data_IF_944885809643
#
_entry.id   IF_944885809643
#
_cell.length_a   1.000
_cell.length_b   1.000
_cell.length_c   1.000
_cell.angle_alpha   90.00
_cell.angle_beta   90.00
_cell.angle_gamma   90.00
#
_symmetry.space_group_name_H-M   'P 1'
#
loop_
_entity.id
_entity.type
_entity.pdbx_description
1 polymer ?
#
# COMPACT_ATOMS: atom_id res chain seq x y z
N UNK A 1 14.24 -6.14 -4.32
CA UNK A 1 14.46 -7.71 -4.21
C UNK A 1 14.36 -8.11 -2.91
N UNK A 2 16.24 -7.27 -2.17
CA UNK A 2 16.58 -8.02 -0.65
C UNK A 2 15.17 -7.66 0.09
N UNK A 3 14.06 -6.59 0.39
CA UNK A 3 13.41 -6.27 1.39
C UNK A 3 12.31 -7.85 1.58
N UNK A 4 12.10 -7.84 0.12
CA UNK A 4 10.56 -8.81 -0.48
C UNK A 4 12.02 -10.57 0.52
N UNK A 5 12.75 -10.76 -0.22
CA UNK A 5 13.40 -12.02 0.42
C UNK A 5 12.97 -11.80 2.33
N UNK A 6 13.62 -10.58 2.54
CA UNK A 6 13.67 -10.10 4.33
C UNK A 6 12.43 -10.67 4.95
N UNK A 7 11.26 -10.16 3.91
CA UNK A 7 10.07 -10.34 4.17
C UNK A 7 9.49 -11.78 4.76
N UNK A 8 9.62 -12.80 3.27
CA UNK A 8 9.58 -14.29 3.73
C UNK A 8 10.18 -14.90 4.56
N UNK A 9 11.58 -14.47 4.45
CA UNK A 9 12.51 -14.97 6.03
C UNK A 9 11.76 -14.64 7.39
N UNK A 10 11.01 -13.31 7.42
CA UNK A 10 10.20 -13.32 8.55
C UNK A 10 8.85 -13.91 8.77
N UNK A 11 8.27 -14.29 7.68
CA UNK A 11 6.52 -15.11 7.68
C UNK A 11 7.47 -16.33 7.84
N UNK A 12 8.45 -17.04 7.61
CA UNK A 12 8.85 -18.32 7.85
C UNK A 12 9.33 -18.66 9.59
N UNK A 13 10.20 -17.70 9.54
CA UNK A 13 10.20 -17.96 11.23
C UNK A 13 9.76 -17.45 12.17
N UNK A 14 8.89 -16.52 11.90
CA UNK A 14 8.00 -15.76 12.82
C UNK A 14 6.48 -16.21 13.22
N UNK A 15 6.48 -16.62 14.37
CA UNK A 15 4.30 -16.73 14.29
C UNK A 15 3.83 -15.65 13.82
N UNK A 16 3.81 -14.51 13.05
CA UNK A 16 3.55 -13.34 12.86
C UNK A 16 2.51 -13.20 12.12
N UNK A 17 0.83 -12.66 12.54
CA UNK A 17 -0.18 -12.35 11.80
C UNK A 17 -0.16 -11.43 10.56
N UNK A 18 0.04 -11.86 9.68
CA UNK A 18 0.10 -10.58 7.97
C UNK A 18 -1.34 -10.16 7.65
N UNK A 19 -1.46 -9.11 7.17
CA UNK A 19 -2.40 -8.48 6.10
C UNK A 19 -2.18 -7.40 5.02
N UNK A 20 -2.07 -8.57 3.74
CA UNK A 20 -1.75 -7.82 2.60
C UNK A 20 -2.65 -7.10 2.52
N UNK A 21 -2.44 -5.87 1.60
CA UNK A 21 -3.45 -4.68 0.78
C UNK A 21 -2.59 -4.31 -0.26
N UNK A 22 -3.25 -4.58 -1.38
CA UNK A 22 -2.94 -4.02 -2.56
C UNK A 22 -3.53 -2.28 -3.00
N UNK A 23 -2.40 -1.39 -3.46
CA UNK A 23 -2.87 0.17 -3.26
C UNK A 23 -4.32 -0.61 -4.63
N UNK A 24 -3.92 -1.15 -6.06
CA UNK A 24 -5.02 -1.21 -6.80
C UNK A 24 -6.50 -1.38 -6.36
N UNK A 25 -6.64 -2.31 -4.93
CA UNK A 25 -7.34 -2.72 -4.42
C UNK A 25 -8.54 -1.73 -3.83
N UNK A 26 -7.54 -1.36 -2.38
CA UNK A 26 -7.71 -0.01 -1.75
C UNK A 26 -8.68 0.80 -2.51
N UNK A 27 -7.50 1.55 -3.97
CA UNK A 27 -8.25 2.82 -4.41
C UNK A 27 -9.84 2.02 -5.15
N UNK A 28 -9.88 0.89 -5.58
CA UNK A 28 -10.99 0.44 -6.49
C UNK A 28 -12.10 -0.12 -5.50
N UNK A 29 -11.63 -0.64 -4.32
CA UNK A 29 -12.56 -0.69 -3.31
C UNK A 29 -12.48 -0.33 -1.78
N UNK A 30 -12.31 0.67 -1.39
CA UNK A 30 -11.66 1.34 -0.36
C UNK A 30 -12.09 0.65 1.39
N UNK A 31 -13.59 0.90 0.84
CA UNK A 31 -14.68 0.08 2.22
C UNK A 31 -14.02 -1.12 2.49
N UNK A 32 -13.91 -1.93 1.29
CA UNK A 32 -14.01 -3.15 1.12
C UNK A 32 -12.50 -3.73 1.98
N UNK A 33 -11.70 -3.14 1.30
CA UNK A 33 -9.95 -3.36 1.79
C UNK A 33 -9.74 -3.03 3.12
N UNK A 34 -10.43 -1.82 3.48
CA UNK A 34 -10.13 -1.14 4.96
C UNK A 34 -11.42 -2.04 5.95
N UNK A 35 -12.64 -2.24 5.63
CA UNK A 35 -13.18 -3.25 6.55
C UNK A 35 -12.38 -4.50 6.98
N UNK A 36 -11.94 -5.25 5.55
CA UNK A 36 -11.09 -6.23 5.82
C UNK A 36 -9.80 -6.27 7.09
N UNK A 37 -9.36 -4.89 6.41
CA UNK A 37 -7.75 -4.10 7.38
C UNK A 37 -8.51 -4.22 8.91
N UNK A 38 -9.83 -3.75 9.46
CA UNK A 38 -10.13 -3.10 10.29
C UNK A 38 -10.54 -4.48 11.38
N UNK A 39 -10.48 -5.54 10.74
CA UNK A 39 -11.11 -6.62 11.36
C UNK A 39 -10.02 -7.65 11.41
N UNK A 40 -8.89 -7.27 10.70
CA UNK A 40 -7.49 -7.72 10.90
C UNK A 40 -7.07 -7.91 12.08
N UNK A 41 -7.55 -6.43 12.77
CA UNK A 41 -6.68 -5.43 13.42
C UNK A 41 -7.97 -5.56 14.70
N UNK A 42 -9.05 -6.22 14.81
CA UNK A 42 -10.00 -5.78 15.77
C UNK A 42 -10.76 -4.88 16.30
N UNK A 43 -10.76 -4.37 15.01
CA UNK A 43 -11.19 -2.63 15.20
C UNK A 43 -12.58 -2.78 14.58
N UNK A 44 -13.42 -1.60 15.18
CA UNK A 44 -15.14 -1.27 14.56
C UNK A 44 -14.32 -0.75 13.20
N UNK A 45 -15.36 -0.50 12.30
CA UNK A 45 -15.48 0.81 10.98
C UNK A 45 -15.70 2.30 12.12
N UNK A 46 -15.62 3.04 11.37
CA UNK A 46 -15.75 4.65 12.34
C UNK A 46 -15.11 5.55 10.45
N UNK A 47 -16.33 6.12 10.29
CA UNK A 47 -16.79 7.00 9.58
C UNK A 47 -15.35 7.95 9.37
N UNK A 48 -14.53 8.20 10.53
CA UNK A 48 -13.31 9.10 9.87
C UNK A 48 -12.66 8.47 9.21
N UNK A 49 -12.55 7.08 8.87
CA UNK A 49 -11.76 6.69 8.43
C UNK A 49 -11.76 6.87 6.83
N UNK A 50 -12.67 7.32 6.38
CA UNK A 50 -13.46 8.33 5.16
C UNK A 50 -12.74 9.32 5.14
N UNK A 51 -12.53 10.08 6.21
CA UNK A 51 -12.01 11.47 6.10
C UNK A 51 -10.82 11.50 6.46
N UNK A 52 -9.83 10.82 6.60
CA UNK A 52 -8.34 10.64 6.66
C UNK A 52 -7.61 12.10 6.51
N UNK A 53 -7.94 12.45 5.09
CA UNK A 53 -7.65 13.78 4.87
C UNK A 53 -7.70 14.86 5.46
N UNK A 54 -9.05 15.05 5.92
CA UNK A 54 -9.48 16.11 7.07
C UNK A 54 -8.92 16.08 8.44
N UNK A 55 -8.71 14.66 8.31
CA UNK A 55 -7.81 14.53 9.89
C UNK A 55 -6.05 15.04 9.51
N UNK A 56 -5.42 14.78 8.76
CA UNK A 56 -4.62 14.77 7.91
C UNK A 56 -4.19 16.57 8.08
N UNK A 57 -5.34 17.44 8.06
CA UNK A 57 -5.08 18.67 7.99
C UNK A 57 -5.36 19.52 8.66
N UNK A 58 -5.96 19.09 9.92
CA UNK A 58 -6.23 19.27 11.83
C UNK A 58 -5.02 19.21 12.08
N UNK A 59 -3.80 18.24 12.32
CA UNK A 59 -2.64 17.89 12.43
C UNK A 59 -2.03 18.54 12.18
N UNK A 60 -1.82 19.95 11.43
CA UNK A 60 -0.74 20.76 10.91
C UNK A 60 -0.15 20.32 10.26
N UNK A 61 1.05 21.44 9.98
CA UNK A 61 2.00 20.40 8.89
C UNK A 61 2.90 19.55 9.35
N UNK A 62 2.44 17.87 8.71
CA UNK A 62 3.84 17.29 9.12
C UNK A 62 5.19 17.56 8.06
N UNK A 63 5.78 17.73 8.88
CA UNK A 63 7.03 17.59 7.78
C UNK A 63 7.96 16.37 7.18
N UNK A 64 7.37 16.28 6.29
CA UNK A 64 7.58 14.63 5.51
C UNK A 64 6.99 15.07 4.01
N UNK A 65 7.77 14.73 2.96
CA UNK A 65 7.72 15.09 1.61
C UNK A 65 6.13 14.01 1.40
N UNK A 66 5.56 13.51 1.68
CA UNK A 66 4.33 12.85 1.86
C UNK A 66 3.50 13.55 2.64
N UNK A 67 3.61 14.61 2.69
CA UNK A 67 2.50 15.50 3.48
C UNK A 67 1.39 15.79 2.53
N UNK A 68 1.70 16.47 1.47
CA UNK A 68 0.77 16.91 0.39
C UNK A 68 -0.40 15.73 -0.53
N UNK A 69 0.61 14.38 0.11
CA UNK A 69 -0.41 13.24 -0.76
C UNK A 69 -1.34 12.27 0.71
N UNK A 70 -0.85 12.82 1.82
CA UNK A 70 -1.79 12.17 2.87
C UNK A 70 -3.11 13.44 3.07
N UNK A 71 -2.78 14.46 2.72
CA UNK A 71 -3.70 15.44 2.79
C UNK A 71 -4.89 15.73 1.83
N UNK A 72 -4.26 14.95 0.83
CA UNK A 72 -5.30 15.17 -0.35
C UNK A 72 -6.45 13.39 -0.26
N UNK A 73 -7.88 13.25 -0.56
CA UNK A 73 -8.14 12.33 -1.12
C UNK A 73 -7.74 11.11 -1.60
N UNK A 74 -8.27 10.02 -1.65
CA UNK A 74 -7.60 8.94 -2.32
C UNK A 74 -7.32 9.11 -4.13
N UNK A 75 -6.57 9.38 -4.81
CA UNK A 75 -6.05 9.29 -6.05
C UNK A 75 -5.71 8.41 -6.78
N UNK A 76 -6.31 8.14 -7.97
CA UNK A 76 -5.72 6.85 -9.15
C UNK A 76 -4.13 6.75 -9.91
N UNK A 77 -3.64 8.34 -10.06
CA UNK A 77 -2.77 8.57 -10.65
C UNK A 77 -1.57 7.40 -10.43
N UNK A 78 -1.31 6.66 -9.44
CA UNK A 78 -0.26 6.07 -9.09
C UNK A 78 -0.51 4.27 -9.47
N UNK A 79 -1.90 4.43 -9.79
CA UNK A 79 -1.84 3.12 -10.65
C UNK A 79 -1.07 2.63 -11.93
N UNK A 80 -0.59 1.85 -11.62
CA UNK A 80 0.35 1.39 -13.11
C UNK A 80 1.50 2.56 -13.68
N UNK A 81 1.89 3.40 -12.98
CA UNK A 81 2.74 4.27 -12.97
C UNK A 81 4.22 3.89 -13.27
N UNK A 82 4.40 2.67 -13.06
CA UNK A 82 6.02 1.88 -12.98
C UNK A 82 5.85 1.53 -14.80
N UNK A 83 4.90 1.61 -15.46
CA UNK A 83 4.61 1.20 -17.10
C UNK A 83 4.84 2.17 -17.80
N UNK A 84 4.84 2.96 -17.35
CA UNK A 84 5.98 4.43 -17.76
C UNK A 84 6.82 4.30 -18.42
N UNK A 85 7.82 3.61 -17.31
CA UNK A 85 9.24 3.30 -17.42
C UNK A 85 9.35 2.26 -17.58
N UNK A 86 8.98 1.87 -18.09
CA UNK A 86 9.18 0.30 -18.32
C UNK A 86 10.15 -0.27 -19.24
N UNK A 87 11.20 0.65 -20.18
CA UNK A 87 12.39 0.41 -20.56
C UNK A 87 13.19 0.37 -19.78
N UNK A 88 13.26 1.58 -18.89
CA UNK A 88 14.29 2.21 -17.71
C UNK A 88 14.60 1.06 -17.04
N UNK A 89 13.77 0.60 -16.63
CA UNK A 89 13.31 -1.06 -15.81
C UNK A 89 13.93 -2.07 -16.03
N UNK A 90 14.38 -2.40 -17.27
CA UNK A 90 14.53 -4.02 -17.89
C UNK A 90 15.72 -4.58 -17.01
N UNK A 91 17.02 -3.36 -16.64
CA UNK A 91 17.74 -4.26 -16.01
C UNK A 91 17.14 -4.55 -14.51
N UNK A 92 16.42 -4.04 -13.62
CA UNK A 92 16.02 -4.70 -12.91
C UNK A 92 14.83 -5.59 -13.07
N UNK A 93 13.90 -6.04 -14.04
CA UNK A 93 12.92 -6.91 -13.99
C UNK A 93 13.61 -8.04 -13.55
N UNK A 94 14.30 -8.40 -13.92
CA UNK A 94 15.53 -9.78 -13.57
C UNK A 94 15.12 -10.03 -12.02
N UNK A 95 15.13 -9.43 -11.39
CA UNK A 95 14.91 -9.02 -9.74
C UNK A 95 13.27 -9.32 -9.19
N UNK A 96 12.52 -8.33 -9.97
CA UNK A 96 11.37 -7.82 -9.82
C UNK A 96 10.42 -9.25 -10.11
N UNK A 97 10.69 -9.82 -11.68
CA UNK A 97 9.75 -10.33 -12.38
C UNK A 97 8.80 -12.13 -11.40
N UNK A 98 9.61 -12.71 -10.50
CA UNK A 98 9.08 -13.51 -9.32
C UNK A 98 8.66 -12.82 -8.56
N UNK A 99 9.01 -11.31 -8.00
CA UNK A 99 7.83 -10.87 -7.21
C UNK A 99 6.45 -10.39 -7.98
N UNK A 100 6.45 -10.08 -9.06
CA UNK A 100 5.78 -9.25 -10.29
C UNK A 100 4.22 -10.52 -10.36
N UNK A 101 5.04 -11.63 -10.31
CA UNK A 101 4.23 -13.49 -10.85
C UNK A 101 3.52 -13.51 -9.35
N UNK A 102 4.33 -13.47 -8.37
CA UNK A 102 3.77 -13.70 -6.68
C UNK A 102 2.79 -12.63 -6.44
N UNK A 103 2.44 -11.53 -6.47
CA UNK A 103 1.50 -10.94 -6.20
C UNK A 103 0.43 -10.45 -7.29
N UNK A 104 0.58 -10.40 -8.35
CA UNK A 104 -0.14 -10.87 -10.26
C UNK A 104 -0.08 -8.73 -9.86
N UNK A 105 0.87 -8.69 -10.63
CA UNK A 105 0.92 -7.21 -11.10
C UNK A 105 0.89 -7.53 -12.54
#
# INVERSE_FOLDING_TARGET
>A
DLVMKLLEIYKSRFSLDFHTIKYEDLISNFKGSVSNLLKFLDLSWSDEVTEFHKTSKKRGIIATPSYNQVSQPLYSKSIGRWKNYKNELTDSNQYLESWIKKYDY
#
